data_IF_559518923453
#
_entry.id   IF_559518923453
#
_cell.length_a   1.000
_cell.length_b   1.000
_cell.length_c   1.000
_cell.angle_alpha   90.00
_cell.angle_beta   90.00
_cell.angle_gamma   90.00
#
_symmetry.space_group_name_H-M   'P 1'
#
loop_
_entity.id
_entity.type
_entity.pdbx_description
1 polymer ?
#
# COMPACT_ATOMS: atom_id res chain seq x y z
N UNK A 1 -11.51 1.00 15.13
CA UNK A 1 -10.87 -0.18 15.98
C UNK A 1 -11.74 -0.65 16.62
N UNK A 2 -13.01 -0.42 17.16
CA UNK A 2 -13.75 -1.78 17.95
C UNK A 2 -14.40 -2.56 16.75
N UNK A 3 -14.59 -2.07 15.77
CA UNK A 3 -15.21 -3.10 14.81
C UNK A 3 -14.65 -4.51 14.13
N UNK A 4 -12.65 -4.05 13.88
CA UNK A 4 -11.98 -4.97 13.60
C UNK A 4 -11.69 -6.21 14.69
N UNK A 5 -11.96 -6.20 15.82
CA UNK A 5 -11.73 -7.14 16.89
C UNK A 5 -13.55 -7.85 16.75
N UNK A 6 -14.56 -7.81 16.46
CA UNK A 6 -16.05 -8.07 16.58
C UNK A 6 -15.73 -9.72 15.88
N UNK A 7 -15.92 -10.54 16.64
CA UNK A 7 -16.06 -11.92 16.73
C UNK A 7 -17.02 -12.54 15.43
N UNK A 8 -18.07 -11.86 14.77
CA UNK A 8 -18.42 -11.79 13.63
C UNK A 8 -17.73 -11.29 12.72
N UNK A 9 -17.35 -10.21 12.67
CA UNK A 9 -16.14 -10.05 11.82
C UNK A 9 -14.89 -10.74 11.71
N UNK A 10 -14.63 -11.50 12.59
CA UNK A 10 -13.25 -12.46 12.67
C UNK A 10 -14.00 -13.56 11.42
N UNK A 11 -15.36 -13.86 12.21
CA UNK A 11 -15.50 -15.27 11.73
C UNK A 11 -15.79 -15.29 10.13
N UNK A 12 -16.22 -13.83 9.61
CA UNK A 12 -16.51 -13.85 8.07
C UNK A 12 -15.19 -13.77 7.64
N UNK A 13 -14.17 -13.20 8.08
CA UNK A 13 -12.90 -12.75 7.69
C UNK A 13 -12.08 -14.56 6.91
N UNK A 14 -12.23 -15.01 8.17
CA UNK A 14 -11.44 -16.24 8.46
C UNK A 14 -12.01 -17.61 7.58
N UNK A 15 -13.70 -17.03 7.51
CA UNK A 15 -14.48 -17.89 6.25
C UNK A 15 -14.49 -19.54 7.37
N UNK A 16 -14.34 -20.67 6.61
CA UNK A 16 -14.34 -22.08 6.81
C UNK A 16 -13.28 -22.61 6.42
N UNK A 17 -12.55 -22.44 8.37
CA UNK A 17 -11.30 -22.92 8.16
C UNK A 17 -10.64 -24.03 9.07
N UNK A 18 -9.83 -24.97 8.49
CA UNK A 18 -9.49 -26.37 8.74
C UNK A 18 -8.34 -26.11 10.15
N UNK A 19 -9.32 -27.05 11.05
CA UNK A 19 -8.32 -27.19 12.85
C UNK A 19 -7.02 -27.35 12.38
N UNK A 20 -5.99 -26.34 13.09
CA UNK A 20 -4.50 -26.75 13.00
C UNK A 20 -3.66 -26.43 12.11
N UNK A 21 -4.18 -25.09 11.03
CA UNK A 21 -3.21 -24.72 10.01
C UNK A 21 -3.61 -23.14 10.21
N UNK A 22 -5.00 -22.69 10.66
CA UNK A 22 -5.27 -20.90 10.86
C UNK A 22 -5.64 -21.33 12.51
N UNK A 23 -5.93 -19.75 13.24
CA UNK A 23 -6.38 -20.28 14.83
C UNK A 23 -7.73 -19.79 14.23
N UNK A 24 -8.56 -20.22 14.86
CA UNK A 24 -10.20 -20.01 15.15
C UNK A 24 -10.06 -18.82 15.86
N UNK A 25 -11.79 -18.20 15.15
CA UNK A 25 -12.04 -16.55 15.48
C UNK A 25 -11.58 -16.29 16.66
N UNK A 26 -11.89 -17.18 18.04
CA UNK A 26 -12.01 -16.53 19.13
C UNK A 26 -10.19 -17.00 19.68
N UNK A 27 -9.82 -17.77 19.33
CA UNK A 27 -7.91 -17.65 19.59
C UNK A 27 -7.44 -16.42 19.24
N UNK A 28 -8.07 -16.32 17.54
CA UNK A 28 -7.63 -15.08 16.93
C UNK A 28 -7.62 -13.44 17.71
N UNK A 29 -9.02 -13.85 18.25
CA UNK A 29 -9.25 -11.87 18.83
C UNK A 29 -8.54 -12.19 20.21
N UNK A 30 -8.23 -13.61 21.02
CA UNK A 30 -7.11 -13.62 22.39
C UNK A 30 -5.94 -13.23 21.94
N UNK A 31 -5.31 -13.28 20.78
CA UNK A 31 -3.91 -13.68 20.59
C UNK A 31 -4.01 -12.26 20.15
N UNK A 32 -4.92 -11.11 19.33
CA UNK A 32 -4.58 -9.59 18.88
C UNK A 32 -4.98 -9.03 20.59
N UNK A 33 -5.74 -9.59 21.31
CA UNK A 33 -6.07 -8.59 22.29
C UNK A 33 -4.97 -9.01 23.26
N UNK A 34 -3.75 -9.95 23.37
CA UNK A 34 -2.89 -9.74 23.85
C UNK A 34 -1.52 -9.43 23.56
N UNK A 35 -1.50 -9.30 22.23
CA UNK A 35 -0.47 -7.96 21.75
C UNK A 35 -0.58 -6.59 21.95
N UNK A 36 -1.78 -6.17 22.42
CA UNK A 36 -2.47 -5.31 21.98
C UNK A 36 -2.08 -4.76 24.09
N UNK A 37 -2.38 -5.54 24.82
CA UNK A 37 -2.72 -4.99 26.12
C UNK A 37 -0.68 -5.35 26.36
N UNK A 38 0.22 -6.41 25.83
CA UNK A 38 1.47 -6.43 26.02
C UNK A 38 1.93 -4.66 25.19
N UNK A 39 1.58 -4.09 24.20
CA UNK A 39 1.74 -3.17 23.47
C UNK A 39 1.91 -1.62 24.29
N UNK A 40 0.49 -2.14 25.19
CA UNK A 40 0.28 -0.81 26.33
C UNK A 40 1.36 -0.82 27.58
N UNK A 41 2.64 -2.28 27.87
CA UNK A 41 3.08 -2.23 28.72
C UNK A 41 4.34 -1.92 28.12
N UNK A 42 4.58 -1.60 26.31
CA UNK A 42 6.10 -1.69 25.92
C UNK A 42 6.41 -2.74 25.68
N UNK A 43 5.92 -4.00 25.76
CA UNK A 43 6.43 -5.41 25.33
C UNK A 43 5.77 -5.12 23.76
N UNK A 44 6.64 -5.57 22.65
CA UNK A 44 6.22 -5.49 21.35
C UNK A 44 6.39 -6.65 20.57
N UNK A 45 6.74 -7.47 21.57
CA UNK A 45 7.16 -9.21 20.92
C UNK A 45 5.94 -10.04 20.42
N UNK A 46 5.57 -9.87 18.99
CA UNK A 46 4.39 -10.41 18.70
C UNK A 46 4.47 -12.24 18.28
N UNK A 47 3.37 -12.73 18.27
CA UNK A 47 3.38 -14.50 18.04
C UNK A 47 3.41 -14.62 16.24
N UNK A 48 3.73 -15.33 16.03
CA UNK A 48 4.59 -15.95 14.77
C UNK A 48 2.97 -16.18 14.06
N UNK A 49 2.50 -16.85 14.87
CA UNK A 49 1.01 -17.80 14.73
C UNK A 49 0.15 -16.71 14.17
N UNK A 50 0.12 -15.41 14.64
CA UNK A 50 -0.60 -14.31 14.80
C UNK A 50 -0.04 -13.35 13.45
N UNK A 51 1.03 -13.06 13.08
CA UNK A 51 1.41 -12.91 11.84
C UNK A 51 1.13 -14.00 10.65
N UNK A 52 1.56 -14.97 10.57
CA UNK A 52 0.81 -15.85 9.20
C UNK A 52 -0.54 -15.85 9.39
N UNK A 53 -1.19 -15.54 10.46
CA UNK A 53 -2.58 -15.55 10.23
C UNK A 53 -3.07 -14.10 9.65
N UNK A 54 -1.84 -12.85 9.72
CA UNK A 54 -2.19 -11.76 9.27
C UNK A 54 -1.93 -11.79 7.74
N UNK A 55 -0.94 -12.63 7.54
CA UNK A 55 -0.52 -12.87 5.87
C UNK A 55 -1.55 -13.37 4.99
N UNK A 56 -2.12 -14.52 5.70
CA UNK A 56 -2.92 -15.27 5.19
C UNK A 56 -4.55 -14.55 4.88
N UNK A 57 -4.58 -13.83 5.87
CA UNK A 57 -6.28 -12.94 5.19
C UNK A 57 -5.75 -11.98 4.49
N UNK A 58 -4.43 -11.26 4.59
CA UNK A 58 -4.00 -10.52 3.45
C UNK A 58 -3.78 -10.84 2.20
N UNK A 59 -3.22 -12.63 1.57
CA UNK A 59 -3.90 -12.99 0.73
C UNK A 59 -5.25 -12.96 0.08
N UNK A 60 -6.14 -13.59 0.96
CA UNK A 60 -7.27 -13.70 0.75
C UNK A 60 -8.21 -12.25 0.24
N UNK A 61 -7.81 -11.40 1.11
CA UNK A 61 -7.91 -9.88 0.99
C UNK A 61 -7.45 -9.59 -0.85
N UNK A 62 -6.60 -10.09 -1.04
CA UNK A 62 -5.86 -9.52 -2.53
C UNK A 62 -6.20 -10.24 -3.42
N UNK A 63 -6.74 -11.10 -3.44
CA UNK A 63 -7.21 -12.23 -4.70
C UNK A 63 -8.76 -11.84 -5.26
N UNK A 64 -8.26 -10.61 -6.04
CA UNK A 64 -9.90 -10.05 -6.52
C UNK A 64 -10.32 -10.54 -7.67
N UNK A 65 -9.65 -11.78 -8.57
CA UNK A 65 -9.87 -12.54 -9.27
C UNK A 65 -10.88 -13.76 -8.91
N UNK A 66 -10.75 -14.05 -7.59
CA UNK A 66 -11.08 -14.83 -6.70
C UNK A 66 -12.62 -14.93 -5.99
N UNK A 67 -13.26 -14.09 -6.89
CA UNK A 67 -14.64 -13.17 -6.38
C UNK A 67 -16.18 -14.84 -6.43
N UNK A 68 -15.55 -15.23 -6.95
CA UNK A 68 -16.48 -16.94 -6.58
C UNK A 68 -15.92 -17.78 -5.31
N UNK A 69 -14.49 -17.15 -4.74
CA UNK A 69 -14.45 -17.75 -3.57
C UNK A 69 -14.22 -17.08 -2.58
N UNK A 70 -14.33 -15.87 -2.49
CA UNK A 70 -14.40 -14.75 -1.45
C UNK A 70 -15.43 -13.18 -2.15
N UNK A 71 -16.01 -13.13 -0.87
CA UNK A 71 -17.34 -12.06 -1.16
C UNK A 71 -16.49 -10.90 -0.97
N UNK A 72 -16.97 -10.13 -0.95
CA UNK A 72 -16.39 -8.54 -0.93
C UNK A 72 -16.29 -7.85 0.43
N UNK A 73 -17.73 -8.56 1.07
CA UNK A 73 -18.08 -8.26 2.58
C UNK A 73 -16.39 -9.21 3.57
N UNK A 74 -16.38 -10.23 2.61
CA UNK A 74 -15.17 -11.46 3.61
C UNK A 74 -13.37 -10.78 3.42
N UNK A 75 -13.60 -9.74 1.95
CA UNK A 75 -12.28 -9.50 1.67
C UNK A 75 -12.00 -7.90 2.14
N UNK A 76 -13.28 -7.37 2.45
CA UNK A 76 -13.07 -5.97 3.41
C UNK A 76 -12.54 -6.45 4.80
N UNK A 77 -13.38 -7.32 5.26
CA UNK A 77 -13.14 -7.65 6.63
C UNK A 77 -11.84 -8.38 7.10
N UNK A 78 -10.96 -9.03 5.91
CA UNK A 78 -9.80 -9.85 5.70
C UNK A 78 -8.56 -8.71 5.76
N UNK A 79 -8.98 -7.30 4.89
CA UNK A 79 -8.29 -6.20 4.94
C UNK A 79 -8.07 -5.42 6.36
N UNK A 80 -9.30 -5.31 6.92
CA UNK A 80 -9.64 -5.32 8.19
C UNK A 80 -8.69 -5.39 9.40
N UNK A 81 -8.65 -6.64 9.10
CA UNK A 81 -7.74 -7.37 10.45
C UNK A 81 -6.70 -7.85 9.97
N UNK A 82 -5.98 -8.01 9.04
CA UNK A 82 -4.63 -8.28 8.64
C UNK A 82 -4.04 -6.71 8.32
N UNK A 83 -4.42 -5.80 8.47
CA UNK A 83 -3.97 -4.39 8.44
C UNK A 83 -4.04 -4.13 9.96
N UNK A 84 -5.08 -4.71 10.67
CA UNK A 84 -4.46 -4.39 12.24
C UNK A 84 -3.60 -4.88 13.09
N UNK A 85 -3.28 -6.02 12.37
CA UNK A 85 -2.70 -7.02 12.97
C UNK A 85 -0.99 -6.66 12.55
N UNK A 86 -0.70 -6.54 11.19
CA UNK A 86 0.80 -5.54 10.50
C UNK A 86 0.86 -4.47 11.49
N UNK A 87 0.16 -3.76 11.59
CA UNK A 87 0.29 -2.39 12.31
C UNK A 87 0.36 -2.42 14.44
N UNK A 88 -0.28 -3.40 14.62
CA UNK A 88 0.68 -4.04 15.76
C UNK A 88 1.89 -4.18 15.67
N UNK A 89 2.16 -5.13 14.76
CA UNK A 89 3.52 -6.42 14.22
C UNK A 89 4.72 -5.10 14.08
N UNK A 90 4.49 -3.84 13.59
CA UNK A 90 5.23 -2.60 13.62
C UNK A 90 5.91 -2.41 14.44
N UNK A 91 5.73 -2.67 15.72
CA UNK A 91 6.48 -1.95 16.73
C UNK A 91 7.40 -3.03 17.30
N UNK A 92 7.36 -4.37 16.76
CA UNK A 92 8.07 -5.52 17.36
C UNK A 92 9.51 -5.20 16.70
N UNK A 93 10.29 -5.05 18.05
CA UNK A 93 12.08 -4.68 17.37
C UNK A 93 12.68 -5.68 17.04
N UNK A 94 12.32 -6.73 16.56
CA UNK A 94 12.72 -8.12 15.75
C UNK A 94 12.73 -7.46 14.12
N UNK A 95 11.99 -7.18 13.97
CA UNK A 95 11.85 -6.61 12.75
C UNK A 95 12.65 -5.77 12.07
N UNK A 96 13.49 -5.78 10.75
CA UNK A 96 14.59 -5.25 9.99
C UNK A 96 13.68 -4.14 9.44
N UNK A 97 14.58 -3.21 8.28
CA UNK A 97 13.71 -2.09 8.19
C UNK A 97 12.97 -2.64 6.75
N UNK A 98 13.32 -3.60 6.36
CA UNK A 98 12.78 -4.25 4.75
C UNK A 98 11.38 -4.92 5.38
N UNK A 99 11.30 -5.63 6.19
CA UNK A 99 10.28 -6.30 7.25
C UNK A 99 9.39 -5.44 8.01
N UNK A 100 9.29 -3.83 8.08
CA UNK A 100 9.13 -2.91 8.84
C UNK A 100 8.02 -2.65 7.83
N UNK A 101 8.88 -1.99 6.00
CA UNK A 101 8.06 -1.61 5.36
C UNK A 101 7.02 -2.40 4.60
N UNK A 102 7.40 -3.71 4.45
CA UNK A 102 6.31 -5.01 3.82
C UNK A 102 5.50 -4.89 5.02
N UNK A 103 5.24 -4.73 5.88
CA UNK A 103 4.68 -5.02 7.30
C UNK A 103 3.55 -3.17 7.27
N UNK A 104 4.43 -2.25 6.75
CA UNK A 104 4.27 -1.03 6.59
C UNK A 104 2.77 -1.06 5.50
N UNK A 105 3.22 -1.37 3.90
CA UNK A 105 2.55 -1.65 2.80
C UNK A 105 1.73 -2.05 3.10
N UNK A 106 1.63 -3.20 3.60
CA UNK A 106 0.45 -4.08 3.77
C UNK A 106 -0.69 -3.58 4.71
N UNK A 107 -0.11 -3.14 5.97
CA UNK A 107 -1.50 -2.43 6.91
C UNK A 107 -2.10 -1.11 5.71
N UNK A 108 -1.46 -0.28 5.37
CA UNK A 108 -1.66 1.00 4.92
C UNK A 108 -2.56 0.30 3.69
N UNK A 109 -2.52 -0.60 2.82
CA UNK A 109 -3.43 -1.12 1.70
C UNK A 109 -4.68 -1.81 2.35
N UNK A 110 -4.19 -2.72 3.16
CA UNK A 110 -5.34 -3.21 4.36
C UNK A 110 -6.31 -1.93 4.49
N UNK A 111 -5.58 -0.82 5.17
CA UNK A 111 -6.47 0.09 5.71
C UNK A 111 -7.34 1.02 5.02
N UNK A 112 -6.89 0.85 3.50
CA UNK A 112 -7.62 2.25 2.47
C UNK A 112 -8.78 1.13 1.77
N UNK A 113 -8.27 -0.05 1.76
CA UNK A 113 -9.23 -0.66 1.29
C UNK A 113 -10.70 -1.27 1.98
N UNK A 114 -10.20 -1.08 3.27
CA UNK A 114 -11.14 -1.71 4.42
C UNK A 114 -12.28 -0.12 4.60
N UNK A 115 -11.63 0.93 4.27
CA UNK A 115 -12.19 2.70 4.52
C UNK A 115 -11.91 2.48 6.11
N UNK A 116 -10.83 1.94 6.49
CA UNK A 116 -10.94 2.76 8.28
C UNK A 116 -9.18 3.53 7.88
N UNK A 117 -9.10 4.79 7.07
CA UNK A 117 -8.64 6.13 7.31
C UNK A 117 -9.52 7.06 8.62
N UNK A 118 -8.17 7.40 9.03
CA UNK A 118 -7.03 8.06 8.86
C UNK A 118 -5.78 7.09 9.23
N UNK A 119 -5.76 5.63 9.50
CA UNK A 119 -5.21 4.71 9.69
C UNK A 119 -3.83 4.50 9.21
N UNK A 120 -3.92 4.18 7.87
CA UNK A 120 -3.40 4.38 6.84
C UNK A 120 -1.92 5.52 6.85
N UNK A 121 -2.68 6.19 7.05
CA UNK A 121 -1.47 7.77 7.46
C UNK A 121 -0.81 7.97 8.52
N UNK A 122 -1.36 7.07 9.86
CA UNK A 122 -0.62 6.93 10.71
C UNK A 122 0.55 5.75 10.87
N UNK A 123 0.25 5.12 9.98
CA UNK A 123 0.86 3.84 10.14
C UNK A 123 2.25 4.50 9.31
N UNK A 124 2.08 5.47 8.21
CA UNK A 124 3.39 5.98 7.33
C UNK A 124 4.03 6.92 8.74
N UNK A 125 3.30 7.58 9.20
CA UNK A 125 4.18 8.29 10.29
C UNK A 125 5.22 7.97 11.13
N UNK A 126 4.79 6.28 11.15
CA UNK A 126 5.71 5.05 11.84
C UNK A 126 6.94 4.91 11.15
N UNK A 127 7.18 4.93 9.90
CA UNK A 127 8.16 3.98 9.18
C UNK A 127 8.96 5.47 8.13
N UNK A 128 7.80 6.79 8.39
CA UNK A 128 8.65 7.97 7.11
C UNK A 128 9.95 8.25 7.41
N UNK A 129 10.78 7.48 8.92
CA UNK A 129 12.07 7.46 8.91
C UNK A 129 12.95 6.56 7.71
N UNK A 130 12.90 5.35 7.27
CA UNK A 130 13.01 4.47 6.99
C UNK A 130 13.07 4.71 5.00
N UNK A 131 12.13 6.17 4.67
CA UNK A 131 12.02 7.06 3.92
C UNK A 131 13.12 7.57 3.43
N UNK A 132 14.33 7.46 2.76
CA UNK A 132 15.46 8.30 2.39
C UNK A 132 16.15 8.62 1.31
N UNK A 133 15.94 9.82 1.46
CA UNK A 133 16.71 10.75 -0.33
C UNK A 133 17.81 10.68 -0.09
N UNK A 134 18.29 10.56 0.85
CA UNK A 134 19.81 11.28 1.16
C UNK A 134 21.27 10.49 0.61
N UNK A 135 20.54 8.74 1.22
CA UNK A 135 21.63 7.91 1.17
C UNK A 135 21.59 7.40 -0.89
N UNK A 136 22.63 6.58 -0.93
CA UNK A 136 22.70 6.46 -2.42
C UNK A 136 21.96 5.02 -2.75
N UNK A 137 20.76 5.07 -3.80
CA UNK A 137 19.99 4.63 -4.00
C UNK A 137 20.40 2.59 -4.15
N UNK A 138 21.92 2.58 -4.59
CA UNK A 138 22.38 1.05 -4.72
C UNK A 138 22.36 0.34 -3.25
N UNK A 139 22.30 1.47 -2.05
CA UNK A 139 22.21 0.56 -1.26
C UNK A 139 20.62 0.05 -0.78
N UNK A 140 19.92 0.75 -1.03
CA UNK A 140 18.04 0.69 -0.44
C UNK A 140 17.08 -0.21 -1.86
N UNK A 141 18.33 -0.30 -3.22
CA UNK A 141 17.50 -0.81 -4.56
C UNK A 141 16.64 -2.19 -3.51
N UNK A 142 16.86 -2.92 -2.98
CA UNK A 142 16.29 -4.34 -2.84
C UNK A 142 14.69 -3.22 -2.19
N UNK A 143 14.75 -2.27 -1.30
CA UNK A 143 13.36 -1.66 -0.37
C UNK A 143 12.90 -0.64 -1.30
N UNK A 144 13.62 -0.19 -2.17
CA UNK A 144 12.94 0.91 -3.22
C UNK A 144 11.68 0.50 -3.57
N UNK A 145 10.76 -0.32 -4.07
CA UNK A 145 9.78 -0.56 -4.57
C UNK A 145 8.68 -0.32 -3.62
N UNK A 146 8.85 -1.38 -2.48
CA UNK A 146 8.01 -1.24 -1.26
C UNK A 146 7.82 0.59 -0.38
N UNK A 147 9.39 1.03 -0.36
CA UNK A 147 9.22 2.48 -0.22
C UNK A 147 8.45 3.45 -0.77
N UNK A 148 8.95 2.90 -1.74
CA UNK A 148 7.79 3.89 -3.30
C UNK A 148 6.25 4.15 -2.85
N UNK A 149 5.94 2.73 -2.75
CA UNK A 149 4.77 1.88 -2.31
C UNK A 149 4.24 2.75 -1.05
N UNK A 150 4.58 2.40 0.14
CA UNK A 150 4.78 3.42 1.65
C UNK A 150 4.59 4.94 1.33
N UNK A 151 5.42 5.52 0.65
CA UNK A 151 5.27 6.75 0.53
C UNK A 151 4.07 6.76 -0.27
N UNK A 152 3.54 6.81 -1.36
CA UNK A 152 2.51 6.93 -2.49
C UNK A 152 1.69 6.80 -1.27
N UNK A 153 1.11 6.09 -0.27
CA UNK A 153 -0.27 5.39 0.57
C UNK A 153 -0.53 6.42 1.56
N UNK A 154 1.01 6.65 2.24
CA UNK A 154 0.59 8.17 3.03
C UNK A 154 0.25 9.39 2.70
N UNK A 155 0.42 9.91 1.54
CA UNK A 155 -0.23 10.66 0.69
C UNK A 155 0.59 12.41 0.95
N UNK A 156 1.21 12.43 2.10
CA UNK A 156 1.83 13.63 2.18
C UNK A 156 2.67 14.70 0.80
N UNK A 157 1.91 14.99 0.10
CA UNK A 157 2.15 15.27 -1.10
C UNK A 157 3.97 16.29 -0.89
N UNK A 158 3.96 17.30 0.24
CA UNK A 158 5.01 17.83 0.56
C UNK A 158 6.52 16.98 0.26
N UNK A 159 6.09 16.11 1.26
CA UNK A 159 7.45 15.08 1.44
C UNK A 159 7.32 14.38 0.15
N UNK A 160 6.72 13.68 -0.41
CA UNK A 160 6.68 12.96 -1.65
C UNK A 160 7.52 13.29 -3.01
N UNK A 161 7.12 14.84 -3.29
CA UNK A 161 7.45 15.53 -4.46
C UNK A 161 8.96 15.47 -4.56
N UNK A 162 9.53 16.25 -3.13
CA UNK A 162 10.80 15.84 -2.98
C UNK A 162 11.56 14.77 -3.47
N UNK A 163 10.91 13.66 -2.20
CA UNK A 163 11.64 12.25 -2.20
C UNK A 163 11.58 11.78 -3.99
N UNK A 164 10.63 11.37 -4.50
CA UNK A 164 10.62 10.82 -5.81
C UNK A 164 11.21 11.76 -6.98
N UNK A 165 11.47 13.01 -6.57
CA UNK A 165 12.85 13.83 -7.26
C UNK A 165 13.98 13.41 -7.20
N UNK A 166 14.24 13.21 -5.59
CA UNK A 166 15.53 12.77 -5.92
C UNK A 166 15.72 11.44 -6.45
N UNK A 167 15.38 10.22 -6.41
CA UNK A 167 15.00 8.82 -6.47
C UNK A 167 14.66 8.91 -7.85
N UNK A 168 13.89 9.61 -8.87
CA UNK A 168 14.09 10.01 -9.89
C UNK A 168 15.36 10.23 -11.03
N UNK A 169 16.33 11.12 -10.59
CA UNK A 169 17.64 11.72 -10.55
C UNK A 169 18.49 10.64 -10.15
N UNK A 170 18.33 9.75 -9.10
CA UNK A 170 19.35 8.54 -8.58
C UNK A 170 19.37 8.02 -9.71
N UNK A 171 18.05 7.10 -9.94
CA UNK A 171 18.07 6.27 -10.92
C UNK A 171 18.22 6.80 -12.47
N UNK A 172 18.13 7.84 -12.91
CA UNK A 172 18.47 7.81 -14.23
C UNK A 172 20.39 8.31 -13.95
N UNK A 173 20.78 8.55 -12.88
CA UNK A 173 22.28 9.08 -13.03
C UNK A 173 22.68 7.40 -13.08
N UNK A 174 22.29 6.40 -11.75
CA UNK A 174 22.51 5.09 -12.20
C UNK A 174 22.55 4.85 -13.62
N UNK A 175 21.64 4.71 -14.51
CA UNK A 175 21.39 4.26 -16.01
C UNK A 175 22.69 5.02 -16.79
N UNK A 176 23.21 6.42 -16.72
CA UNK A 176 23.97 7.07 -17.13
C UNK A 176 25.62 6.29 -16.30
N UNK A 177 25.65 6.23 -15.50
CA UNK A 177 26.66 5.33 -14.95
C UNK A 177 27.25 4.02 -15.65
N UNK A 178 25.78 3.05 -16.07
CA UNK A 178 26.10 1.86 -16.94
C UNK A 178 25.78 2.33 -18.04
N UNK A 179 25.90 3.25 -18.80
CA UNK A 179 26.02 3.30 -20.37
C UNK A 179 24.60 2.89 -20.48
N UNK A 180 23.57 3.16 -20.04
CA UNK A 180 22.10 2.74 -20.87
C UNK A 180 21.13 4.10 -20.66
N UNK A 181 20.24 3.86 -21.90
CA UNK A 181 19.07 4.55 -21.48
C UNK A 181 18.05 4.72 -20.25
N UNK A 182 18.12 3.60 -19.87
CA UNK A 182 17.46 3.78 -18.64
C UNK A 182 17.49 1.72 -18.12
N UNK A 183 16.89 1.39 -16.92
CA UNK A 183 17.25 0.16 -16.11
C UNK A 183 16.60 -0.91 -16.26
N UNK A 184 15.37 -0.49 -17.55
CA UNK A 184 14.57 -1.49 -17.10
C UNK A 184 14.88 -3.14 -17.79
N UNK A 185 15.92 -3.34 -18.33
CA UNK A 185 16.76 -4.78 -18.45
C UNK A 185 17.61 -5.22 -17.58
N UNK A 186 17.51 -4.42 -16.53
CA UNK A 186 18.63 -4.78 -15.13
C UNK A 186 18.05 -4.95 -14.12
N UNK A 187 18.60 -5.45 -13.08
CA UNK A 187 18.14 -6.01 -11.38
C UNK A 187 17.55 -4.63 -10.91
N UNK A 188 17.76 -3.23 -11.48
CA UNK A 188 16.88 -2.13 -11.13
C UNK A 188 15.55 -1.49 -11.86
N UNK A 189 15.47 -2.50 -13.05
CA UNK A 189 14.18 -1.96 -13.77
C UNK A 189 12.66 -2.06 -13.14
N UNK A 190 12.45 -3.10 -12.46
CA UNK A 190 11.26 -2.93 -11.18
C UNK A 190 11.07 -1.88 -10.45
N UNK A 191 12.04 -1.69 -9.52
CA UNK A 191 12.24 -0.69 -8.83
C UNK A 191 12.21 0.89 -9.83
N UNK A 192 12.64 0.70 -10.66
CA UNK A 192 12.56 2.02 -11.58
C UNK A 192 11.06 2.57 -12.15
N UNK A 193 10.53 1.37 -12.74
CA UNK A 193 8.98 1.69 -13.25
C UNK A 193 8.09 1.60 -11.74
N UNK A 194 8.12 1.29 -10.78
CA UNK A 194 7.41 1.69 -9.45
C UNK A 194 7.69 3.22 -9.56
N UNK A 195 8.84 3.40 -9.08
CA UNK A 195 8.74 4.67 -8.62
C UNK A 195 8.39 5.77 -10.11
N UNK A 196 8.34 5.60 -10.94
CA UNK A 196 7.83 6.35 -12.19
C UNK A 196 6.34 6.59 -12.33
N UNK A 197 5.69 4.95 -11.38
CA UNK A 197 4.36 4.95 -11.95
C UNK A 197 4.09 5.76 -10.40
N UNK A 198 4.47 5.52 -9.48
CA UNK A 198 4.09 6.76 -8.22
C UNK A 198 4.14 7.92 -8.88
N UNK A 199 5.02 8.09 -9.46
CA UNK A 199 5.50 9.76 -9.48
C UNK A 199 3.93 10.56 -10.75
N UNK A 200 3.84 9.48 -11.15
CA UNK A 200 2.69 9.74 -12.30
C UNK A 200 1.38 10.18 -11.51
N UNK A 201 0.98 8.52 -10.70
CA UNK A 201 0.07 8.68 -10.08
C UNK A 201 -0.17 9.85 -9.35
N UNK A 202 0.87 10.55 -8.48
CA UNK A 202 0.76 11.96 -7.55
C UNK A 202 0.47 12.66 -8.52
N UNK A 203 1.56 12.89 -9.95
CA UNK A 203 0.92 13.77 -10.74
C UNK A 203 -0.85 14.08 -10.96
N UNK A 204 -1.07 13.17 -11.54
CA UNK A 204 -2.42 12.75 -11.81
C UNK A 204 -3.26 13.01 -10.42
N UNK A 205 -3.29 12.71 -9.42
CA UNK A 205 -4.13 12.84 -7.93
C UNK A 205 -3.51 14.87 -7.70
N UNK A 206 -2.53 15.45 -7.78
CA UNK A 206 -1.95 16.52 -7.37
C UNK A 206 -2.70 17.50 -8.45
N UNK A 207 -2.62 17.21 -9.63
CA UNK A 207 -2.35 18.21 -10.73
C UNK A 207 -4.35 17.55 -11.76
N UNK A 208 -4.34 16.51 -11.49
CA UNK A 208 -5.38 16.44 -12.45
C UNK A 208 -5.19 16.09 -14.02
N UNK A 209 -3.90 16.05 -14.20
CA UNK A 209 -3.20 15.70 -15.17
C UNK A 209 -3.34 14.17 -16.24
N UNK A 210 -4.40 13.73 -16.53
CA UNK A 210 -5.13 12.97 -17.06
C UNK A 210 -4.26 11.49 -17.81
N UNK A 211 -2.94 12.16 -18.50
CA UNK A 211 -2.37 11.74 -19.51
C UNK A 211 -1.46 10.70 -18.62
N UNK A 212 -0.83 10.86 -17.21
CA UNK A 212 -0.29 10.63 -16.62
C UNK A 212 -0.97 9.02 -16.23
N UNK A 213 -2.25 8.55 -15.59
CA UNK A 213 -2.69 7.74 -15.46
C UNK A 213 -2.27 6.30 -16.46
N UNK A 214 -2.54 6.53 -17.69
CA UNK A 214 -2.05 5.59 -18.46
C UNK A 214 -0.45 5.27 -18.54
N UNK A 215 0.34 6.07 -18.17
CA UNK A 215 1.86 6.09 -18.04
C UNK A 215 2.28 5.08 -16.56
N UNK A 216 1.44 5.53 -15.77
CA UNK A 216 1.18 4.91 -14.47
C UNK A 216 0.88 3.09 -14.78
N UNK A 217 -0.28 2.95 -15.34
CA UNK A 217 -0.48 1.63 -15.64
C UNK A 217 0.08 0.64 -16.38
N UNK A 218 0.83 1.45 -17.42
CA UNK A 218 1.75 0.97 -18.16
C UNK A 218 3.28 0.59 -17.40
N UNK A 219 3.47 1.45 -16.76
CA UNK A 219 5.02 1.46 -15.70
C UNK A 219 4.89 -0.07 -14.79
N UNK A 220 3.14 0.07 -14.46
CA UNK A 220 2.77 -0.97 -13.44
C UNK A 220 2.57 -2.40 -13.90
N UNK A 221 2.34 -2.53 -15.08
CA UNK A 221 2.06 -3.43 -16.05
C UNK A 221 3.36 -4.18 -16.71
N UNK A 222 4.21 -3.42 -16.49
CA UNK A 222 5.57 -3.77 -17.29
C UNK A 222 6.40 -4.74 -16.07
N UNK A 223 6.34 -4.48 -15.04
CA UNK A 223 6.39 -5.10 -13.55
C UNK A 223 5.90 -6.25 -13.50
N UNK A 224 4.30 -6.55 -14.06
CA UNK A 224 3.83 -7.73 -13.70
C UNK A 224 4.05 -8.86 -14.69
N UNK A 225 4.29 -8.34 -15.64
CA UNK A 225 4.48 -8.92 -16.84
C UNK A 225 6.24 -9.37 -17.28
N UNK A 226 7.13 -8.72 -16.07
CA UNK A 226 8.27 -8.83 -16.36
C UNK A 226 9.24 -8.33 -17.21
N UNK A 227 8.67 -7.74 -18.16
CA UNK A 227 9.19 -6.59 -19.31
C UNK A 227 9.61 -5.94 -18.99
N UNK A 228 9.73 -5.16 -17.43
CA UNK A 228 10.38 -4.23 -16.53
C UNK A 228 11.88 -5.22 -15.89
N UNK A 229 12.41 -6.10 -16.19
CA UNK A 229 13.19 -6.81 -15.48
C UNK A 229 12.47 -7.87 -14.67
N UNK A 230 13.49 -9.01 -14.10
CA UNK A 230 12.97 -10.36 -13.19
C UNK A 230 13.56 -10.31 -11.78
N UNK A 231 12.39 -10.90 -11.18
CA UNK A 231 13.41 -11.35 -9.60
C UNK A 231 13.15 -10.38 -8.21
N UNK A 232 12.02 -9.36 -8.83
CA UNK A 232 12.09 -8.88 -7.52
C UNK A 232 10.16 -9.14 -7.19
N UNK A 233 10.00 -9.83 -6.31
CA UNK A 233 8.31 -10.29 -5.84
C UNK A 233 7.96 -9.06 -5.20
N UNK A 234 8.97 -7.85 -4.02
CA UNK A 234 8.38 -7.10 -3.86
C UNK A 234 7.86 -5.87 -4.54
N UNK A 235 8.35 -5.60 -5.74
CA UNK A 235 7.94 -4.99 -6.53
C UNK A 235 7.16 -5.16 -7.72
N UNK A 236 6.41 -6.58 -7.88
CA UNK A 236 5.33 -7.00 -8.22
C UNK A 236 4.59 -7.34 -7.34
N UNK A 237 4.74 -7.49 -5.63
CA UNK A 237 3.38 -7.35 -5.06
C UNK A 237 3.03 -5.60 -4.98
N UNK A 238 4.05 -5.20 -4.69
CA UNK A 238 3.52 -3.43 -4.69
C UNK A 238 2.62 -2.81 -6.13
N UNK A 239 3.21 -3.38 -7.49
CA UNK A 239 2.61 -3.08 -8.52
C UNK A 239 1.37 -4.13 -8.95
N UNK A 240 1.27 -5.00 -8.33
CA UNK A 240 -0.47 -5.33 -8.33
C UNK A 240 -1.67 -4.50 -7.42
N UNK A 241 -0.92 -4.13 -6.20
CA UNK A 241 -1.65 -3.50 -5.60
C UNK A 241 -2.02 -1.83 -5.89
N UNK A 242 -0.72 -1.34 -6.53
CA UNK A 242 -1.27 0.56 -7.07
C UNK A 242 -1.96 -0.02 -8.26
N UNK A 243 -2.13 -0.70 -9.09
CA UNK A 243 -2.59 -0.88 -10.14
C UNK A 243 -3.59 -0.77 -9.73
N UNK A 244 -4.42 -1.80 -8.81
CA UNK A 244 -5.78 -1.76 -8.45
C UNK A 244 -6.31 -0.19 -8.04
N UNK A 245 -5.48 0.31 -7.38
CA UNK A 245 -5.83 1.37 -6.94
C UNK A 245 -5.84 2.44 -7.89
N UNK A 246 -4.57 2.24 -8.84
CA UNK A 246 -4.82 3.16 -9.99
C UNK A 246 -6.34 3.30 -10.76
N UNK A 247 -6.52 2.05 -11.33
CA UNK A 247 -7.95 1.75 -11.94
C UNK A 247 -8.77 2.76 -11.41
N UNK A 248 -8.73 2.05 -9.74
CA UNK A 248 -10.24 3.07 -8.94
C UNK A 248 -10.11 4.77 -9.15
N UNK A 249 -9.00 5.11 -9.42
CA UNK A 249 -8.69 6.65 -9.19
C UNK A 249 -9.23 7.44 -10.97
N UNK A 250 -9.50 6.80 -11.74
CA UNK A 250 -9.92 7.10 -12.97
C UNK A 250 -11.54 7.65 -12.52
N UNK A 251 -12.12 6.75 -12.18
CA UNK A 251 -13.75 7.43 -11.57
C UNK A 251 -13.73 7.95 -10.49
N UNK A 252 -12.82 8.46 -9.86
CA UNK A 252 -13.03 8.16 -8.11
C UNK A 252 -12.11 9.49 -7.98
N UNK A 253 -11.21 9.61 -8.20
CA UNK A 253 -10.72 11.40 -8.08
C UNK A 253 -11.59 12.34 -8.34
N UNK A 254 -11.17 13.39 -7.66
CA UNK A 254 -11.38 14.92 -7.17
C UNK A 254 -12.01 15.56 -8.31
N UNK A 255 -11.11 15.51 -9.87
CA UNK A 255 -11.52 15.44 -11.06
C UNK A 255 -12.39 14.93 -11.60
N UNK A 256 -12.50 13.97 -11.55
CA UNK A 256 -13.76 13.05 -12.15
C UNK A 256 -15.17 13.42 -11.47
N UNK A 257 -14.61 13.64 -9.96
CA UNK A 257 -16.58 13.99 -8.78
C UNK A 257 -16.67 15.24 -8.84
N UNK A 258 -15.79 16.12 -9.44
CA UNK A 258 -16.38 17.59 -9.08
C UNK A 258 -17.51 17.94 -9.98
N UNK A 259 -18.27 18.59 -10.07
CA UNK A 259 -19.00 19.19 -11.00
C UNK A 259 -18.63 19.78 -12.20
N UNK A 260 -19.58 19.34 -13.99
CA UNK A 260 -18.40 19.91 -15.02
C UNK A 260 -18.37 20.96 -14.79
N UNK A 261 -17.36 22.21 -15.53
CA UNK A 261 -17.45 23.40 -15.29
C UNK A 261 -16.57 23.85 -13.57
N UNK A 262 -16.42 22.89 -13.07
CA UNK A 262 -15.72 23.53 -11.47
C UNK A 262 -13.73 23.61 -11.95
N UNK A 263 -13.53 25.02 -11.34
CA UNK A 263 -11.94 24.73 -12.28
C UNK A 263 -10.52 23.82 -11.42
N UNK A 264 -9.92 23.03 -12.39
CA UNK A 264 -9.35 22.23 -11.57
C UNK A 264 -8.57 22.78 -10.46
N UNK A 265 -8.43 24.50 -10.06
CA UNK A 265 -7.44 24.96 -8.99
C UNK A 265 -7.98 24.41 -7.39
N UNK A 266 -9.35 23.93 -7.57
CA UNK A 266 -10.88 23.80 -6.85
C UNK A 266 -9.78 21.96 -6.12
N UNK A 267 -9.70 21.43 -6.90
CA UNK A 267 -9.66 20.41 -6.88
C UNK A 267 -7.72 19.63 -6.36
N UNK A 268 -7.12 20.51 -7.27
CA UNK A 268 -5.66 21.00 -6.60
C UNK A 268 -5.43 21.37 -4.94
N UNK A 269 -6.35 22.54 -4.83
CA UNK A 269 -6.58 22.63 -3.32
C UNK A 269 -6.57 22.29 -2.36
N UNK A 270 -7.69 21.08 -2.67
CA UNK A 270 -7.67 20.08 -1.69
C UNK A 270 -6.97 18.98 -1.66
N UNK A 271 -6.58 18.79 -2.61
CA UNK A 271 -4.81 17.27 -3.05
C UNK A 271 -3.90 17.87 -2.00
N UNK A 272 -3.94 19.34 -2.03
CA UNK A 272 -2.39 20.16 -1.38
C UNK A 272 -2.43 20.74 0.00
N UNK A 273 -3.69 20.06 0.40
CA UNK A 273 -4.19 21.01 2.08
C UNK A 273 -3.83 19.73 2.77
N UNK A 274 -3.96 20.23 4.21
CA UNK A 274 -3.24 19.47 5.06
C UNK A 274 -4.18 19.53 6.07
N UNK A 275 -4.73 17.75 5.81
CA UNK A 275 -4.32 16.95 5.23
C UNK A 275 -4.54 16.80 4.02
N UNK A 276 -4.49 16.56 2.77
CA UNK A 276 -4.41 16.28 1.20
C UNK A 276 -6.09 15.65 0.81
N UNK A 277 -6.89 15.41 0.45
CA UNK A 277 -7.83 15.05 0.09
C UNK A 277 -7.64 14.52 -1.49
N UNK A 278 -7.05 13.33 -1.67
CA UNK A 278 -6.86 13.01 -3.13
C UNK A 278 -8.13 11.97 -3.76
N UNK A 279 -9.22 11.59 -2.56
CA UNK A 279 -10.24 10.94 -3.54
C UNK A 279 -11.14 11.52 -2.53
N UNK A 280 -12.46 11.57 -3.02
CA UNK A 280 -13.65 11.25 -1.99
C UNK A 280 -13.92 9.84 -2.19
N UNK A 281 -14.40 9.40 -1.05
CA UNK A 281 -14.67 7.96 -1.43
C UNK A 281 -16.39 7.77 -1.63
N UNK A 282 -16.38 7.89 -2.40
CA UNK A 282 -18.31 7.98 -3.07
C UNK A 282 -18.76 6.50 -2.28
N UNK A 283 -18.95 6.78 -1.35
CA UNK A 283 -20.12 5.15 -1.06
C UNK A 283 -20.41 4.17 -2.02
N UNK A 284 -19.81 2.94 -2.52
CA UNK A 284 -20.11 1.81 -3.14
C UNK A 284 -21.91 2.11 -2.97
N UNK A 285 -22.31 2.89 -3.77
CA UNK A 285 -23.89 2.57 -4.57
C UNK A 285 -23.31 1.06 -5.59
N UNK A 286 -23.82 0.50 -5.11
CA UNK A 286 -23.68 -0.77 -6.22
C UNK A 286 -25.33 -0.36 -7.13
N UNK A 287 -24.21 0.25 -8.04
CA UNK A 287 -25.67 -0.07 -9.48
C UNK A 287 -25.08 -1.52 -10.08
N UNK A 288 -26.37 -1.97 -9.75
CA UNK A 288 -26.99 -3.79 -10.23
C UNK A 288 -26.70 -3.91 -11.19
#
# INVERSE_FOLDING_TARGET
>A
MERALNLPDLVEALGVHEPGVLPSPQELASLIADVEIRAFRGDFAVDETLERAAWYLHAVASASEAAELYTPARQRRAFAVSAHVFDLTLADPRHDARQRLNLAFGAQVGYRRADLDPNATAVYRRVSDLLVDNTPLVDHAETLAVEAGVAFLGLDTRFLFPLLRSWRRQLTELAATVELDDLQSTMFGPAQQIVRAVWSLLRFLAFGTGRQLPVARAALLSVLDGTAGTGDLDARWVAAHLLAIADGLESGSLYSILPPGTPNAVAQAFCLADPPVLILQRQLVVVW
#
